data_IF_153984072940
#
_entry.id   IF_153984072940
#
_cell.length_a   1.000
_cell.length_b   1.000
_cell.length_c   1.000
_cell.angle_alpha   90.00
_cell.angle_beta   90.00
_cell.angle_gamma   90.00
#
_symmetry.space_group_name_H-M   'P 1'
#
loop_
_entity.id
_entity.type
_entity.pdbx_description
1 polymer ?
#
# COMPACT_ATOMS: atom_id res chain seq x y z
N UNK A 1 -0.63 8.26 -7.72
CA UNK A 1 -0.84 9.01 -8.87
C UNK A 1 -2.11 9.02 -8.49
N UNK A 2 -2.92 10.38 -9.34
CA UNK A 2 -4.42 10.25 -9.71
C UNK A 2 -4.87 10.92 -10.57
N UNK A 3 -4.79 10.50 -12.00
CA UNK A 3 -4.72 10.74 -13.45
C UNK A 3 -6.50 11.22 -13.18
N UNK A 4 -7.02 12.49 -13.45
CA UNK A 4 -7.76 12.98 -14.24
C UNK A 4 -9.50 11.88 -14.58
N UNK A 5 -8.74 11.54 -15.33
CA UNK A 5 -9.40 9.94 -16.51
C UNK A 5 -8.81 8.81 -16.00
N UNK A 6 -10.07 8.08 -16.49
CA UNK A 6 -9.79 6.44 -16.09
C UNK A 6 -8.72 6.14 -17.08
N UNK A 7 -7.69 5.95 -16.70
CA UNK A 7 -6.58 4.96 -17.69
C UNK A 7 -6.37 3.37 -17.48
N UNK A 8 -5.62 2.65 -17.89
CA UNK A 8 -5.05 1.47 -17.85
C UNK A 8 -3.90 1.26 -17.76
N UNK A 9 -3.39 -0.15 -17.21
CA UNK A 9 -2.06 -0.59 -17.17
C UNK A 9 -2.12 -1.41 -18.79
N UNK A 10 -1.15 -1.89 -19.25
CA UNK A 10 -0.82 -2.50 -20.66
C UNK A 10 -1.49 -3.88 -20.34
N UNK A 11 -1.68 -4.47 -19.21
CA UNK A 11 -2.49 -5.82 -18.76
C UNK A 11 -3.82 -5.56 -18.76
N UNK A 12 -4.34 -3.99 -18.82
CA UNK A 12 -6.18 -3.50 -19.01
C UNK A 12 -6.80 -3.31 -17.74
N UNK A 13 -5.57 -3.46 -16.37
CA UNK A 13 -5.98 -2.93 -15.06
C UNK A 13 -6.59 -1.54 -14.92
N UNK A 14 -7.36 -1.15 -13.77
CA UNK A 14 -7.23 0.64 -13.87
C UNK A 14 -6.05 0.64 -13.23
N UNK A 15 -5.50 1.71 -13.76
CA UNK A 15 -4.39 2.05 -13.66
C UNK A 15 -3.63 2.43 -12.09
N UNK A 16 -4.47 3.13 -11.34
CA UNK A 16 -3.95 3.36 -9.95
C UNK A 16 -4.49 1.68 -9.17
N UNK A 17 -5.36 1.29 -9.46
CA UNK A 17 -5.67 -0.47 -8.79
C UNK A 17 -4.39 -1.15 -9.14
N UNK A 18 -3.96 -1.16 -10.54
CA UNK A 18 -3.32 -2.03 -11.26
C UNK A 18 -1.99 -2.00 -10.65
N UNK A 19 -0.99 -0.77 -10.71
CA UNK A 19 0.47 -0.39 -10.63
C UNK A 19 0.79 -0.34 -8.73
N UNK A 20 -0.56 0.46 -8.01
CA UNK A 20 -0.56 0.46 -6.69
C UNK A 20 -0.38 -0.94 -5.77
N UNK A 21 -1.36 -1.57 -6.23
CA UNK A 21 -1.66 -3.14 -5.38
C UNK A 21 -1.22 -4.03 -6.44
N UNK A 22 -1.82 -4.73 -7.78
CA UNK A 22 -2.06 -5.77 -8.22
C UNK A 22 -0.44 -5.98 -8.51
N UNK A 23 0.31 -5.17 -9.29
CA UNK A 23 1.93 -5.30 -9.45
C UNK A 23 2.62 -5.58 -7.91
N UNK A 24 2.53 -4.92 -7.37
CA UNK A 24 2.73 -4.90 -5.87
C UNK A 24 2.88 -6.49 -5.32
N UNK A 25 1.51 -6.74 -5.27
CA UNK A 25 0.92 -8.40 -4.86
C UNK A 25 1.35 -9.09 -5.52
N UNK A 26 1.24 -9.22 -6.75
CA UNK A 26 2.09 -9.83 -7.61
C UNK A 26 4.08 -10.08 -7.65
N UNK A 27 4.43 -9.06 -7.42
CA UNK A 27 5.48 -9.51 -7.47
C UNK A 27 6.05 -9.92 -5.60
N UNK A 28 5.51 -9.47 -5.28
CA UNK A 28 5.44 -9.91 -3.57
C UNK A 28 5.19 -11.27 -3.27
N UNK A 29 4.30 -11.99 -4.14
CA UNK A 29 4.06 -13.15 -4.06
C UNK A 29 4.62 -14.48 -4.85
N UNK A 30 5.60 -13.09 -5.87
CA UNK A 30 6.64 -14.05 -7.18
C UNK A 30 8.13 -14.25 -5.97
N UNK A 31 8.61 -13.26 -5.02
CA UNK A 31 9.54 -13.16 -4.78
C UNK A 31 9.37 -13.81 -3.14
N UNK A 32 7.80 -14.28 -2.78
CA UNK A 32 7.77 -14.81 -1.04
C UNK A 32 8.69 -16.05 -0.81
N UNK A 33 8.93 -16.94 -1.19
CA UNK A 33 9.85 -18.05 -1.09
C UNK A 33 11.32 -17.29 -1.08
N UNK A 34 11.90 -16.56 -2.18
CA UNK A 34 13.18 -16.04 -1.61
C UNK A 34 13.12 -15.21 -0.32
N UNK A 35 12.05 -14.04 0.28
CA UNK A 35 11.70 -13.63 1.23
C UNK A 35 11.77 -14.83 2.59
N UNK A 36 11.33 -15.57 2.11
CA UNK A 36 10.94 -16.08 3.66
C UNK A 36 12.75 -17.41 3.87
N UNK A 37 13.41 -16.97 2.88
CA UNK A 37 15.11 -17.70 2.46
C UNK A 37 15.42 -16.80 3.91
N UNK A 38 15.16 -15.55 4.13
CA UNK A 38 16.30 -14.11 4.75
C UNK A 38 16.60 -14.68 6.15
N UNK A 39 17.13 -14.56 6.54
CA UNK A 39 17.50 -14.86 8.51
C UNK A 39 16.06 -13.77 8.96
N UNK A 40 15.75 -12.51 8.21
CA UNK A 40 14.74 -11.47 8.95
C UNK A 40 14.13 -11.25 8.21
N UNK A 41 13.09 -11.87 7.22
CA UNK A 41 12.30 -11.87 5.90
C UNK A 41 11.23 -10.98 6.15
N UNK A 42 11.16 -9.28 5.86
CA UNK A 42 10.36 -8.47 5.49
C UNK A 42 9.67 -7.69 4.47
N UNK A 43 7.95 -7.68 4.40
CA UNK A 43 7.55 -6.93 3.59
C UNK A 43 7.14 -5.93 4.01
N UNK A 44 7.71 -5.19 3.59
CA UNK A 44 7.10 -3.26 3.61
C UNK A 44 6.25 -2.88 2.57
N UNK A 45 4.75 -2.44 2.60
CA UNK A 45 3.97 -1.77 1.56
C UNK A 45 3.49 -0.28 1.83
N UNK A 46 3.84 0.48 1.10
CA UNK A 46 3.52 2.02 1.31
C UNK A 46 1.91 2.12 1.08
N UNK A 47 1.41 2.21 2.20
CA UNK A 47 0.33 2.83 1.96
C UNK A 47 -0.13 4.69 1.95
N UNK A 48 -0.89 4.88 2.64
CA UNK A 48 -1.36 6.80 2.60
C UNK A 48 -2.70 6.40 3.83
N UNK A 49 -2.48 8.01 3.73
CA UNK A 49 -3.90 8.59 4.59
C UNK A 49 -4.90 8.42 4.43
N UNK A 50 -4.72 8.68 2.86
CA UNK A 50 -6.17 8.49 2.44
C UNK A 50 -7.17 6.91 2.09
N UNK A 51 -6.02 6.01 2.32
CA UNK A 51 -7.27 4.86 3.56
C UNK A 51 -7.67 4.39 3.98
N UNK A 52 -8.15 5.82 4.71
CA UNK A 52 -8.73 5.57 6.11
C UNK A 52 -10.36 6.07 5.49
N UNK A 53 -10.54 6.58 4.09
CA UNK A 53 -11.69 6.69 3.57
C UNK A 53 -11.99 6.13 2.59
N UNK A 54 -10.84 5.16 1.96
CA UNK A 54 -10.82 4.06 0.89
C UNK A 54 -12.21 3.04 1.13
N UNK A 55 -12.70 2.60 0.20
CA UNK A 55 -13.22 1.45 -0.19
C UNK A 55 -13.13 0.53 -1.11
N UNK A 56 -12.87 -1.02 -0.96
CA UNK A 56 -13.07 -1.96 -2.06
C UNK A 56 -14.07 -2.41 -2.41
N UNK A 57 -14.55 -1.64 -3.37
CA UNK A 57 -15.37 -2.09 -4.42
C UNK A 57 -15.88 -3.21 -5.45
N UNK A 58 -16.23 -3.73 -4.68
CA UNK A 58 -16.24 -5.40 -5.28
C UNK A 58 -16.91 -5.96 -6.77
N UNK A 59 -18.12 -4.66 -6.53
CA UNK A 59 -18.92 -4.88 -8.05
C UNK A 59 -18.64 -3.88 -9.05
N UNK A 60 -17.25 -3.14 -8.73
CA UNK A 60 -16.50 -2.18 -9.77
C UNK A 60 -14.80 -1.73 -9.26
N UNK A 61 -13.87 -3.02 -9.29
CA UNK A 61 -12.50 -2.77 -8.94
C UNK A 61 -11.91 -1.82 -9.37
N UNK A 62 -12.40 -2.10 -10.85
CA UNK A 62 -11.74 -1.35 -11.90
C UNK A 62 -12.29 0.04 -12.27
N UNK A 63 -13.05 0.78 -11.93
CA UNK A 63 -13.77 1.71 -11.48
C UNK A 63 -14.29 1.96 -12.87
N UNK A 64 -15.24 0.74 -13.69
CA UNK A 64 -15.56 0.71 -15.31
C UNK A 64 -16.93 1.92 -15.55
N UNK A 65 -17.67 2.03 -14.15
CA UNK A 65 -18.72 2.57 -13.99
C UNK A 65 -18.56 4.01 -13.94
N UNK A 66 -17.98 4.23 -12.73
CA UNK A 66 -17.54 5.77 -12.51
C UNK A 66 -16.37 5.79 -11.71
N UNK A 67 -15.80 7.09 -12.95
CA UNK A 67 -14.33 7.21 -12.76
C UNK A 67 -14.36 7.98 -11.52
N UNK A 68 -13.53 8.23 -10.22
CA UNK A 68 -13.34 9.03 -9.29
C UNK A 68 -11.77 9.08 -9.16
N UNK A 69 -10.45 9.80 -9.48
CA UNK A 69 -9.43 9.83 -9.58
C UNK A 69 -8.86 9.43 -7.84
N UNK A 70 -9.46 10.35 -6.89
CA UNK A 70 -9.84 10.30 -5.64
C UNK A 70 -9.76 8.64 -4.82
N UNK A 71 -10.91 8.87 -5.14
CA UNK A 71 -11.84 7.60 -4.54
C UNK A 71 -11.02 6.44 -4.93
N UNK A 72 -10.67 6.35 -5.93
CA UNK A 72 -10.05 4.94 -7.05
C UNK A 72 -8.38 4.89 -6.30
N UNK A 73 -7.66 6.07 -6.20
CA UNK A 73 -6.44 6.05 -5.01
C UNK A 73 -6.28 5.73 -3.70
N UNK A 74 -7.53 6.18 -3.13
CA UNK A 74 -7.96 5.32 -1.66
C UNK A 74 -7.92 4.17 -1.66
N UNK A 75 -8.85 3.60 -2.68
CA UNK A 75 -9.23 2.38 -2.54
C UNK A 75 -7.97 1.55 -3.12
N UNK A 76 -6.91 1.79 -3.57
CA UNK A 76 -5.32 1.30 -3.99
C UNK A 76 -5.05 1.11 -2.82
N UNK A 77 -4.74 2.33 -1.95
CA UNK A 77 -4.03 2.40 -0.84
C UNK A 77 -5.00 1.58 0.61
N UNK A 78 -5.70 1.44 0.12
CA UNK A 78 -6.74 0.79 1.31
C UNK A 78 -6.56 -1.27 1.32
N UNK A 79 -6.37 -1.16 -0.20
CA UNK A 79 -5.84 -2.36 -0.81
C UNK A 79 -4.67 -3.04 -0.10
N UNK A 80 -3.68 -2.01 -0.41
CA UNK A 80 -2.08 -1.93 -0.17
C UNK A 80 -2.05 -2.27 1.38
N UNK A 81 -3.11 -1.85 2.19
CA UNK A 81 -2.79 -2.08 4.01
C UNK A 81 -3.61 -3.36 3.97
N UNK A 82 -4.91 -3.68 3.59
CA UNK A 82 -5.43 -4.86 3.45
C UNK A 82 -4.86 -5.82 3.21
N UNK A 83 -3.69 -6.27 2.23
CA UNK A 83 -2.74 -6.53 2.29
C UNK A 83 -1.56 -6.87 2.77
N UNK A 84 -0.85 -5.82 3.30
CA UNK A 84 -0.29 -5.62 4.32
C UNK A 84 -0.63 -6.49 5.81
N UNK A 85 -1.61 -6.68 6.29
CA UNK A 85 -2.42 -6.94 7.57
C UNK A 85 -2.79 -8.53 7.01
N UNK A 86 -2.93 -8.79 6.18
CA UNK A 86 -3.15 -9.93 5.52
C UNK A 86 -2.41 -10.95 5.38
N UNK A 87 -1.15 -10.49 5.06
CA UNK A 87 0.06 -11.31 4.99
C UNK A 87 0.76 -11.33 5.80
N UNK A 88 0.52 -10.25 7.18
CA UNK A 88 0.96 -10.65 9.04
C UNK A 88 0.13 -11.31 9.07
N UNK A 89 -1.34 -11.28 8.88
CA UNK A 89 -1.79 -12.87 9.45
C UNK A 89 -1.54 -14.37 8.63
N UNK A 90 -1.42 -14.38 7.58
CA UNK A 90 -0.79 -15.38 6.64
C UNK A 90 0.63 -16.04 7.35
N UNK A 91 1.73 -15.12 7.53
CA UNK A 91 3.32 -15.05 8.19
C UNK A 91 2.78 -15.89 9.95
N UNK A 92 1.94 -15.07 10.97
CA UNK A 92 0.98 -16.68 11.90
C UNK A 92 0.95 -17.60 12.17
N UNK A 93 -0.53 -17.46 10.82
CA UNK A 93 -0.70 -18.95 10.80
C UNK A 93 0.23 -20.20 9.88
N UNK A 94 0.63 -19.79 8.87
CA UNK A 94 2.17 -20.72 8.57
C UNK A 94 3.71 -20.63 9.56
N UNK A 95 3.49 -19.82 10.37
CA UNK A 95 4.81 -20.23 11.36
C UNK A 95 6.10 -19.55 10.66
N UNK A 96 5.90 -18.68 9.81
CA UNK A 96 6.83 -17.80 9.10
C UNK A 96 7.51 -16.92 10.11
N UNK A 97 9.06 -16.76 9.94
CA UNK A 97 9.84 -15.54 10.52
C UNK A 97 9.68 -14.18 9.66
N UNK A 98 8.37 -14.36 9.19
CA UNK A 98 7.81 -13.06 7.59
C UNK A 98 7.74 -11.87 9.07
N UNK A 99 8.05 -10.62 8.99
CA UNK A 99 6.99 -9.40 9.39
C UNK A 99 6.84 -8.55 7.95
N UNK A 100 5.44 -8.87 8.09
CA UNK A 100 4.53 -8.07 7.06
C UNK A 100 4.25 -6.59 7.87
N UNK A 101 4.13 -4.97 7.44
CA UNK A 101 4.50 -4.01 8.02
C UNK A 101 3.69 -2.93 6.96
N UNK A 102 2.92 -2.06 7.55
CA UNK A 102 2.67 -1.02 6.51
C UNK A 102 3.36 0.35 6.74
N UNK A 103 3.68 0.95 5.87
CA UNK A 103 3.89 2.88 6.34
C UNK A 103 3.19 3.79 5.21
N UNK A 104 2.93 4.51 6.34
CA UNK A 104 2.60 5.89 4.85
C UNK A 104 3.25 7.35 5.15
N UNK A 105 3.81 7.92 4.21
CA UNK A 105 4.81 9.18 4.25
C UNK A 105 3.95 10.78 5.17
N UNK A 106 2.86 10.67 5.64
CA UNK A 106 1.89 11.37 5.56
C UNK A 106 1.68 12.50 4.85
N UNK A 107 1.70 13.68 4.70
CA UNK A 107 1.69 15.09 3.55
C UNK A 107 3.16 15.72 3.41
N UNK A 108 3.70 14.73 2.39
CA UNK A 108 5.48 15.28 2.11
C UNK A 108 5.23 16.41 1.08
N UNK A 109 5.71 17.18 0.81
CA UNK A 109 5.97 17.67 -0.37
C UNK A 109 6.86 17.12 -1.35
N UNK A 110 6.09 16.48 -2.72
CA UNK A 110 6.74 15.65 -3.68
C UNK A 110 6.18 15.73 -5.01
N UNK A 111 6.66 15.70 -6.17
CA UNK A 111 5.66 15.75 -7.56
C UNK A 111 5.24 15.22 -7.82
N UNK A 112 4.22 14.12 -6.19
CA UNK A 112 3.04 13.10 -6.49
C UNK A 112 1.70 13.65 -7.03
N UNK A 113 1.37 15.21 -6.71
CA UNK A 113 0.01 15.55 -6.65
C UNK A 113 0.23 15.98 -8.23
N UNK A 114 1.26 16.63 -8.58
CA UNK A 114 1.70 17.33 -10.15
C UNK A 114 1.65 16.33 -11.18
N UNK A 115 2.39 15.49 -10.84
CA UNK A 115 2.82 14.59 -11.65
C UNK A 115 1.26 13.34 -12.25
N UNK A 116 0.60 13.30 -11.57
CA UNK A 116 -0.65 12.43 -11.49
C UNK A 116 -1.89 13.43 -12.14
N UNK A 117 -1.74 14.97 -11.50
CA UNK A 117 -2.93 16.02 -12.25
C UNK A 117 -2.95 15.61 -13.80
N UNK A 118 -1.67 15.75 -13.95
CA UNK A 118 -0.93 15.95 -15.56
C UNK A 118 -0.78 14.73 -16.30
N UNK A 119 -0.92 13.57 -15.91
CA UNK A 119 -1.01 12.20 -16.91
C UNK A 119 -1.89 12.45 -17.67
N UNK A 120 -1.32 12.23 -18.72
CA UNK A 120 -2.34 11.84 -20.58
C UNK A 120 -2.68 13.71 -20.92
N UNK A 121 -1.89 14.74 -20.32
CA UNK A 121 -2.06 16.23 -20.68
C UNK A 121 -1.00 16.87 -21.56
N UNK A 122 -1.00 17.25 -22.66
CA UNK A 122 0.09 17.60 -23.04
C UNK A 122 0.96 19.12 -22.43
N UNK A 123 -0.20 19.47 -21.77
CA UNK A 123 0.20 20.46 -21.06
C UNK A 123 0.06 20.30 -19.57
N UNK A 124 1.09 20.35 -18.31
CA UNK A 124 0.78 20.26 -17.16
C UNK A 124 0.13 21.38 -15.92
N UNK A 125 -0.90 20.50 -15.79
CA UNK A 125 -2.10 21.08 -15.17
C UNK A 125 -1.26 22.08 -13.82
N UNK A 126 -1.36 23.19 -13.16
CA UNK A 126 -0.51 23.91 -11.78
C UNK A 126 -2.20 23.47 -10.83
N UNK A 127 -2.11 22.46 -10.27
CA UNK A 127 -2.98 22.37 -9.39
C UNK A 127 -3.16 23.21 -7.85
N UNK A 128 -4.11 23.88 -7.49
CA UNK A 128 -4.17 24.82 -6.45
C UNK A 128 -2.92 24.34 -5.26
N UNK A 129 -2.87 23.05 -5.37
CA UNK A 129 -2.02 22.19 -4.14
C UNK A 129 -0.62 22.43 -4.67
N UNK A 130 -0.12 23.19 -6.02
CA UNK A 130 1.51 23.63 -5.75
C UNK A 130 1.21 25.23 -5.98
N UNK A 131 0.21 25.95 -5.35
CA UNK A 131 0.37 27.67 -4.79
C UNK A 131 1.12 27.29 -3.37
N UNK A 132 2.13 28.26 -3.64
CA UNK A 132 2.51 28.58 -1.91
C UNK A 132 1.93 28.64 -1.18
N UNK A 133 0.25 28.27 -1.05
CA UNK A 133 -0.45 28.55 -0.03
C UNK A 133 -1.35 27.46 0.47
N UNK A 134 -0.68 25.81 1.08
CA UNK A 134 -1.36 25.19 1.23
C UNK A 134 -1.86 25.27 2.65
N UNK A 135 -2.56 25.86 3.50
CA UNK A 135 -2.68 25.80 5.06
C UNK A 135 -2.47 24.09 5.76
N UNK A 136 -2.27 23.77 5.23
CA UNK A 136 -1.77 22.09 5.69
C UNK A 136 -0.19 21.98 5.97
N UNK A 137 0.03 21.23 6.99
CA UNK A 137 1.41 21.43 8.00
C UNK A 137 2.41 20.34 6.44
N UNK A 138 2.90 20.40 5.99
CA UNK A 138 3.89 19.57 5.26
C UNK A 138 5.53 19.13 5.50
N UNK A 139 5.71 18.08 5.23
CA UNK A 139 7.03 17.67 5.48
C UNK A 139 8.30 17.75 4.61
N UNK A 140 9.46 17.06 4.36
CA UNK A 140 10.41 17.02 3.75
C UNK A 140 9.85 15.36 3.30
N UNK A 141 10.99 15.55 2.26
CA UNK A 141 10.96 13.91 1.57
C UNK A 141 11.90 12.95 2.55
N UNK A 142 12.92 13.45 3.15
CA UNK A 142 13.44 12.81 4.00
C UNK A 142 13.12 12.27 5.36
N UNK A 143 12.28 12.88 5.89
CA UNK A 143 10.84 13.00 6.93
C UNK A 143 9.83 11.71 6.30
N UNK A 144 9.49 12.40 5.22
CA UNK A 144 8.01 11.15 4.86
C UNK A 144 8.53 10.04 4.22
N UNK A 145 10.15 9.39 4.35
CA UNK A 145 10.57 8.60 4.19
C UNK A 145 11.02 7.38 5.48
N UNK A 146 11.05 8.27 7.00
CA UNK A 146 11.70 7.63 7.90
C UNK A 146 9.92 6.69 8.38
N UNK A 147 8.85 6.19 7.93
CA UNK A 147 8.21 4.97 8.82
C UNK A 147 8.46 4.16 7.56
N UNK A 148 8.62 4.41 6.35
CA UNK A 148 9.19 3.44 5.60
C UNK A 148 10.48 2.80 6.15
N UNK A 149 11.41 3.71 6.60
CA UNK A 149 12.42 2.91 6.80
C UNK A 149 12.71 2.29 8.09
N UNK A 150 11.99 2.73 9.16
CA UNK A 150 11.27 2.53 10.35
C UNK A 150 10.70 0.68 10.01
N UNK A 151 9.77 0.99 9.29
CA UNK A 151 8.90 -0.46 8.94
C UNK A 151 9.98 -1.32 8.52
N UNK A 152 11.17 -0.87 7.54
CA UNK A 152 12.31 -1.84 7.23
C UNK A 152 12.59 -2.25 8.07
N UNK A 153 13.55 -1.62 8.94
CA UNK A 153 15.37 -1.63 9.56
C UNK A 153 15.09 -1.85 10.73
N UNK A 154 13.97 -0.71 11.68
CA UNK A 154 13.94 -0.64 12.60
C UNK A 154 13.23 -2.38 13.84
N UNK A 155 14.51 -2.83 14.63
CA UNK A 155 13.80 -4.09 15.50
C UNK A 155 12.93 -3.97 16.14
N UNK A 156 12.54 -2.48 16.65
CA UNK A 156 10.79 -2.34 17.11
C UNK A 156 10.01 -2.85 16.44
N UNK A 157 10.21 -2.54 14.97
CA UNK A 157 9.38 -2.65 13.77
C UNK A 157 8.30 -4.09 13.86
N UNK A 158 7.34 -4.38 14.47
CA UNK A 158 6.56 -5.47 14.94
C UNK A 158 5.73 -6.08 13.48
N UNK A 159 5.41 -7.37 13.08
CA UNK A 159 4.76 -8.03 12.52
C UNK A 159 3.10 -7.56 12.27
N UNK A 160 2.44 -6.58 11.72
CA UNK A 160 1.05 -6.29 11.20
C UNK A 160 1.52 -4.86 12.26
N UNK A 161 2.69 -4.27 12.29
CA UNK A 161 2.44 -2.84 11.89
C UNK A 161 2.15 -2.25 11.47
N UNK A 162 1.47 -0.72 11.39
CA UNK A 162 1.66 0.18 10.94
C UNK A 162 2.08 1.64 11.00
N UNK A 163 3.03 1.96 10.26
CA UNK A 163 3.93 3.69 10.51
C UNK A 163 3.34 4.32 9.99
N UNK A 164 3.91 5.68 10.73
CA UNK A 164 3.26 7.07 10.13
C UNK A 164 3.78 8.79 10.77
N UNK A 165 3.63 9.57 10.57
CA UNK A 165 3.79 11.01 11.30
C UNK A 165 3.17 10.86 12.61
N UNK A 166 3.25 11.34 13.76
CA UNK A 166 2.52 11.49 15.06
C UNK A 166 2.08 12.41 15.27
N UNK A 167 1.50 13.63 14.27
CA UNK A 167 1.39 14.75 14.30
C UNK A 167 0.23 15.61 13.46
N UNK A 168 -0.27 16.21 13.72
CA UNK A 168 -1.34 16.90 12.50
C UNK A 168 -2.13 15.86 11.82
N UNK A 169 -2.64 14.69 12.92
CA UNK A 169 -3.48 13.95 12.41
C UNK A 169 -2.43 12.78 11.10
N UNK A 170 -1.49 12.58 11.45
CA UNK A 170 -0.49 11.71 10.65
C UNK A 170 0.09 12.53 9.40
N UNK A 171 -0.29 13.81 9.35
CA UNK A 171 0.32 14.22 8.35
C UNK A 171 1.94 14.76 8.14
N UNK A 172 2.51 15.13 10.00
CA UNK A 172 3.70 15.48 9.95
C UNK A 172 4.42 15.11 10.70
N UNK A 173 5.66 14.95 11.41
CA UNK A 173 6.19 14.40 12.74
C UNK A 173 6.97 13.67 12.50
N UNK A 174 7.76 12.96 13.71
CA UNK A 174 7.97 11.83 13.92
C UNK A 174 7.43 10.27 14.02
N UNK A 175 8.50 9.65 13.11
CA UNK A 175 7.29 8.06 13.16
C UNK A 175 6.69 7.58 14.49
N UNK A 176 5.72 7.34 14.44
CA UNK A 176 5.39 6.44 15.44
C UNK A 176 4.14 5.14 14.62
N UNK A 177 3.96 4.36 15.80
CA UNK A 177 2.60 3.19 15.33
C UNK A 177 1.11 4.09 14.78
N UNK A 178 1.39 3.67 14.13
CA UNK A 178 -0.54 4.15 13.76
C UNK A 178 -1.28 3.41 13.56
N UNK A 179 -2.86 3.67 13.99
CA UNK A 179 -4.08 2.45 14.13
C UNK A 179 -4.43 2.29 12.74
N UNK A 180 -4.45 1.12 12.33
CA UNK A 180 -4.82 0.90 10.24
C UNK A 180 -6.06 1.33 10.93
N UNK A 181 -6.73 2.10 9.67
CA UNK A 181 -8.69 2.28 9.73
C UNK A 181 -9.30 0.81 9.97
N UNK A 182 -10.84 1.29 10.23
CA UNK A 182 -11.24 0.56 10.25
C UNK A 182 -11.49 -0.49 9.40
N UNK A 183 -11.36 -0.10 8.70
CA UNK A 183 -12.31 -0.94 6.92
C UNK A 183 -10.80 -1.83 6.98
N UNK A 184 -9.32 -1.26 7.35
CA UNK A 184 -8.19 -2.37 6.15
C UNK A 184 -8.41 -3.39 7.56
N UNK A 185 -8.65 -3.19 9.03
CA UNK A 185 -8.63 -4.61 9.86
C UNK A 185 -9.98 -5.40 9.59
N UNK A 186 -10.70 -5.50 8.79
CA UNK A 186 -11.77 -6.18 8.27
C UNK A 186 -11.09 -7.56 7.43
N UNK A 187 -10.91 -8.59 8.50
CA UNK A 187 -10.48 -9.49 7.59
C UNK A 187 -11.20 -10.39 6.46
N UNK A 188 -12.50 -10.88 6.60
CA UNK A 188 -13.02 -10.98 5.68
C UNK A 188 -12.87 -10.15 4.33
N UNK A 189 -13.09 -8.99 4.30
CA UNK A 189 -12.65 -7.92 3.39
C UNK A 189 -11.54 -8.63 2.98
N UNK A 190 -9.94 -8.53 3.83
CA UNK A 190 -9.29 -8.88 3.16
C UNK A 190 -9.09 -9.78 2.55
N UNK A 191 -9.25 -10.98 3.12
CA UNK A 191 -9.64 -12.59 2.45
C UNK A 191 -9.81 -12.58 1.00
N UNK A 192 -11.26 -12.09 0.90
CA UNK A 192 -11.87 -11.95 -0.13
C UNK A 192 -11.36 -11.04 -1.28
N UNK A 193 -10.55 -9.61 -1.22
CA UNK A 193 -9.31 -8.81 -1.65
C UNK A 193 -8.44 -9.44 -2.21
N UNK A 194 -7.94 -10.36 -0.94
CA UNK A 194 -6.92 -10.92 -1.73
C UNK A 194 -7.15 -12.42 -2.83
N UNK A 195 -8.24 -12.96 -2.40
CA UNK A 195 -8.72 -13.87 -3.71
C UNK A 195 -8.88 -13.37 -5.24
N UNK A 196 -9.13 -12.04 -5.14
CA UNK A 196 -9.37 -11.28 -6.06
C UNK A 196 -8.10 -11.06 -7.07
N UNK A 197 -7.47 -10.55 -5.82
CA UNK A 197 -5.81 -10.08 -6.60
C UNK A 197 -5.20 -11.60 -6.89
N UNK A 198 -5.36 -12.60 -6.41
CA UNK A 198 -4.98 -13.65 -7.21
C UNK A 198 -5.06 -14.18 -8.40
N UNK A 199 -7.06 -14.22 -8.54
CA UNK A 199 -7.38 -14.26 -9.58
C UNK A 199 -7.18 -13.28 -10.59
N UNK A 200 -6.96 -12.02 -10.54
CA UNK A 200 -6.95 -10.84 -11.24
C UNK A 200 -5.42 -10.98 -11.63
N UNK A 201 -4.59 -11.43 -11.12
CA UNK A 201 -3.13 -11.40 -11.65
C UNK A 201 -2.10 -12.82 -12.01
N UNK A 202 -3.69 -14.02 -11.69
CA UNK A 202 -2.66 -14.90 -12.24
C UNK A 202 -1.71 -15.83 -11.31
N UNK A 203 -1.87 -14.94 -10.09
CA UNK A 203 -0.25 -15.06 -9.38
C UNK A 203 -0.93 -15.43 -8.01
N UNK A 204 -0.92 -16.64 -7.59
CA UNK A 204 -1.21 -17.12 -6.10
C UNK A 204 -0.32 -18.00 -5.05
N UNK A 205 -0.55 -17.79 -3.42
CA UNK A 205 0.60 -17.90 -2.97
C UNK A 205 0.64 -19.03 -3.01
N UNK A 206 2.23 -19.35 -2.99
CA UNK A 206 3.19 -20.68 -3.30
C UNK A 206 3.01 -21.84 -2.65
N UNK A 207 2.30 -22.42 -2.93
CA UNK A 207 2.27 -23.76 -2.42
C UNK A 207 3.39 -24.69 -1.51
N UNK A 208 4.47 -24.22 -1.63
CA UNK A 208 6.31 -24.69 -1.14
C UNK A 208 6.20 -23.34 0.26
N UNK A 209 5.81 -22.13 0.39
CA UNK A 209 5.68 -21.35 1.28
C UNK A 209 5.89 -21.49 3.09
N UNK A 210 4.72 -22.67 3.04
CA UNK A 210 4.25 -23.39 4.30
C UNK A 210 5.59 -24.52 4.63
N UNK A 211 6.31 -25.01 3.59
CA UNK A 211 7.53 -25.80 3.73
C UNK A 211 8.44 -25.59 4.15
N UNK A 212 8.83 -24.25 3.90
CA UNK A 212 10.14 -23.44 4.22
C UNK A 212 11.12 -23.61 5.50
N UNK A 213 10.20 -23.65 6.55
CA UNK A 213 10.39 -23.53 8.21
C UNK A 213 11.03 -25.02 8.72
N UNK A 214 11.21 -25.90 7.91
CA UNK A 214 11.70 -26.99 8.50
C UNK A 214 13.35 -27.29 8.10
N UNK A 215 14.06 -26.53 8.63
CA UNK A 215 15.36 -27.15 8.57
C UNK A 215 15.60 -26.91 9.92
N UNK A 216 15.54 -28.28 10.30
CA UNK A 216 16.71 -29.31 11.45
C UNK A 216 17.66 -28.27 11.85
N UNK A 217 17.59 -27.68 13.23
CA UNK A 217 18.66 -27.80 14.21
C UNK A 217 19.30 -28.31 14.18
#
# INVERSE_FOLDING_TARGET
MAPPTRMTTADGFELQFGSNFLGPFALTMRLLPLVLAAPEPRVVTMSSGVASYGRIRFDDLEWKRRYSANLAYAQSKLADLMMTLHLAELAVQNRWNLTSNGAHPGFTRTNLQTAGASLGRATPKRTPFNASFNPLPSQEVEQGAEPLLYAASDPGAVNGGYYGPSRWFGLVGPTTTVRPPRRARDAATAARLWSEAERLTGVALPAGAARLTRTDS
#
